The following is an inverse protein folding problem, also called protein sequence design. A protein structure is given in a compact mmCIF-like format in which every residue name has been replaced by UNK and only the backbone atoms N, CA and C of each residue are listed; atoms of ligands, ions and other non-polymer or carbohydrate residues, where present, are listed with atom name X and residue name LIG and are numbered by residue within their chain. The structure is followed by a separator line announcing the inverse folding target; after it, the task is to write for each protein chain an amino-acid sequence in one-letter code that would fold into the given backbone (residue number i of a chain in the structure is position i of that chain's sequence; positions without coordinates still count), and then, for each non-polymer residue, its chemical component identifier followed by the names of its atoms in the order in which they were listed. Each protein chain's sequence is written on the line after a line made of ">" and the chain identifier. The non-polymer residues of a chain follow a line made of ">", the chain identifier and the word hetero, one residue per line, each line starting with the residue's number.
data_IF_972277149680
#
_entry.id   IF_972277149680
#
_cell.length_a   1.000
_cell.length_b   1.000
_cell.length_c   1.000
_cell.angle_alpha   90.00
_cell.angle_beta   90.00
_cell.angle_gamma   90.00
#
_symmetry.space_group_name_H-M   'P 1'
#
loop_
_entity.id
_entity.type
_entity.pdbx_description
1 polymer ?
#
# COMPACT_ATOMS: atom_id res chain seq x y z
N UNK A 1 -33.23 24.35 9.87
CA UNK A 1 -32.26 24.67 8.54
C UNK A 1 -31.42 23.92 8.75
N UNK A 2 -31.21 22.24 8.08
CA UNK A 2 -30.30 21.82 8.58
C UNK A 2 -28.83 22.62 7.34
N UNK A 3 -28.13 22.49 8.32
CA UNK A 3 -26.52 23.52 7.72
C UNK A 3 -26.14 22.38 6.35
N UNK A 4 -26.02 23.48 5.02
CA UNK A 4 -25.35 22.62 3.82
C UNK A 4 -24.06 22.46 4.04
N UNK A 5 -23.73 20.86 4.23
CA UNK A 5 -22.99 20.32 4.12
C UNK A 5 -21.82 20.50 3.30
N UNK A 6 -20.56 20.91 3.48
CA UNK A 6 -19.19 20.87 2.53
C UNK A 6 -18.35 19.99 2.61
N UNK A 7 -17.92 19.68 1.53
CA UNK A 7 -16.96 18.87 1.48
C UNK A 7 -16.02 19.37 0.73
N UNK A 8 -14.55 19.25 1.37
CA UNK A 8 -13.30 20.08 0.78
C UNK A 8 -12.15 18.69 0.32
N UNK A 9 -12.00 19.34 -1.20
CA UNK A 9 -11.03 18.03 -1.82
C UNK A 9 -9.86 19.07 -2.21
N UNK A 10 -8.53 18.36 -1.31
CA UNK A 10 -7.28 19.55 -1.59
C UNK A 10 -5.93 18.71 -2.59
N UNK A 11 -6.34 17.68 -2.80
CA UNK A 11 -5.78 16.91 -4.10
C UNK A 11 -5.89 18.21 -5.51
N UNK A 12 -5.03 18.07 -6.43
CA UNK A 12 -5.50 18.64 -7.80
C UNK A 12 -6.39 17.96 -8.65
N UNK A 13 -7.55 18.63 -9.13
CA UNK A 13 -8.05 17.57 -9.71
C UNK A 13 -8.44 18.83 -11.12
N UNK A 14 -8.26 17.97 -12.24
CA UNK A 14 -8.87 18.16 -13.63
C UNK A 14 -10.49 17.84 -13.56
N UNK A 15 -10.79 18.20 -14.66
CA UNK A 15 -12.48 18.29 -14.98
C UNK A 15 -13.16 16.71 -14.52
N UNK A 16 -12.06 16.10 -14.94
CA UNK A 16 -13.04 14.54 -14.67
C UNK A 16 -12.99 14.42 -13.33
N UNK A 17 -11.61 14.61 -12.64
CA UNK A 17 -12.06 14.64 -11.02
C UNK A 17 -13.34 15.52 -10.29
N UNK A 18 -13.24 16.49 -10.40
CA UNK A 18 -14.19 17.31 -10.38
C UNK A 18 -15.77 17.31 -10.63
N UNK A 19 -15.76 16.22 -11.70
CA UNK A 19 -17.16 15.76 -11.82
C UNK A 19 -17.58 14.62 -11.15
N UNK A 20 -16.46 13.96 -10.81
CA UNK A 20 -16.69 12.18 -10.23
C UNK A 20 -16.99 12.60 -8.57
N UNK A 21 -16.50 13.90 -8.29
CA UNK A 21 -16.55 14.09 -6.31
C UNK A 21 -17.70 14.88 -6.34
N UNK A 22 -18.24 15.79 -7.34
CA UNK A 22 -19.46 16.80 -7.17
C UNK A 22 -20.78 15.35 -7.29
N UNK A 23 -20.93 14.66 -8.59
CA UNK A 23 -21.40 13.66 -9.18
C UNK A 23 -21.92 12.60 -7.49
N UNK A 24 -21.04 12.28 -7.13
CA UNK A 24 -21.19 11.43 -5.91
C UNK A 24 -21.38 12.01 -4.76
N UNK A 25 -21.51 13.06 -4.13
CA UNK A 25 -21.75 13.89 -3.42
C UNK A 25 -23.00 14.27 -3.20
N UNK A 26 -23.54 14.93 -4.68
CA UNK A 26 -23.78 15.79 -4.84
C UNK A 26 -26.00 15.80 -4.05
N UNK A 27 -26.16 14.89 -3.07
CA UNK A 27 -27.11 14.93 -2.55
C UNK A 27 -27.38 14.76 -1.49
N UNK A 28 -25.79 14.91 -0.46
CA UNK A 28 -24.96 14.96 0.52
C UNK A 28 -24.69 16.41 1.12
N UNK A 29 -23.47 16.63 -0.34
CA UNK A 29 -23.31 18.24 0.27
C UNK A 29 -22.51 18.76 -1.17
N UNK A 30 -22.29 19.96 -0.73
CA UNK A 30 -21.56 20.67 -1.69
C UNK A 30 -19.96 20.53 -1.39
N UNK A 31 -19.42 20.63 -2.85
CA UNK A 31 -18.04 20.07 -3.33
C UNK A 31 -17.19 21.17 -3.02
N UNK A 32 -16.43 21.88 -2.71
CA UNK A 32 -15.31 23.02 -3.46
C UNK A 32 -14.13 22.12 -2.89
N UNK A 33 -13.35 22.67 -4.32
CA UNK A 33 -11.72 22.36 -4.83
C UNK A 33 -10.54 23.34 -4.19
N UNK A 34 -10.08 22.79 -3.47
CA UNK A 34 -9.02 23.90 -2.80
C UNK A 34 -8.46 24.74 -3.38
N UNK A 35 -8.23 23.94 -5.11
CA UNK A 35 -6.75 24.23 -6.18
C UNK A 35 -7.92 25.19 -6.40
N UNK A 36 -8.75 25.52 -6.90
CA UNK A 36 -9.61 26.42 -7.27
C UNK A 36 -10.13 27.66 -6.88
N UNK A 37 -9.57 27.35 -5.29
CA UNK A 37 -9.67 28.31 -4.22
C UNK A 37 -8.65 29.63 -4.10
N UNK A 38 -8.65 30.99 -4.28
CA UNK A 38 -7.71 31.79 -4.00
C UNK A 38 -6.67 31.08 -2.45
N UNK A 39 -5.48 31.47 -2.52
CA UNK A 39 -4.54 31.06 -1.89
C UNK A 39 -5.19 31.42 -0.04
N UNK A 40 -5.29 32.69 -0.43
CA UNK A 40 -5.86 33.81 0.68
C UNK A 40 -7.22 33.03 1.72
N UNK A 41 -8.00 32.51 0.80
CA UNK A 41 -9.57 32.17 0.92
C UNK A 41 -9.52 30.68 1.63
N UNK A 42 -8.14 29.90 1.04
CA UNK A 42 -8.22 28.34 0.95
C UNK A 42 -8.64 27.87 2.69
N UNK A 43 -8.23 28.43 3.59
CA UNK A 43 -8.48 28.03 5.18
C UNK A 43 -9.61 28.56 5.27
N UNK A 44 -10.20 29.59 5.26
CA UNK A 44 -11.63 29.84 5.53
C UNK A 44 -12.70 29.18 5.07
N UNK A 45 -12.48 28.42 4.03
CA UNK A 45 -12.96 27.05 3.17
C UNK A 45 -13.04 25.93 3.98
N UNK A 46 -11.24 25.52 4.70
CA UNK A 46 -11.23 24.47 4.98
C UNK A 46 -12.33 24.35 6.46
N UNK A 47 -11.62 25.53 7.05
CA UNK A 47 -12.33 25.77 8.40
C UNK A 47 -14.05 25.43 8.39
N UNK A 48 -14.79 25.48 7.59
CA UNK A 48 -16.40 25.30 7.04
C UNK A 48 -16.58 23.96 6.85
N UNK A 49 -15.45 23.35 6.25
CA UNK A 49 -15.70 21.84 5.84
C UNK A 49 -16.35 20.75 6.98
N UNK A 50 -17.08 19.94 6.43
CA UNK A 50 -17.52 18.68 7.35
C UNK A 50 -16.66 17.31 7.13
N UNK A 51 -16.14 17.75 5.78
CA UNK A 51 -15.06 16.49 5.60
C UNK A 51 -13.92 16.81 4.48
N UNK A 52 -12.91 15.93 4.64
CA UNK A 52 -11.95 16.95 3.52
C UNK A 52 -11.25 14.75 3.09
N UNK A 53 -11.29 15.46 1.44
CA UNK A 53 -10.13 14.61 1.18
C UNK A 53 -9.28 15.21 0.50
N UNK A 54 -8.53 14.54 0.96
CA UNK A 54 -6.89 14.67 0.43
C UNK A 54 -5.90 13.42 -0.02
N UNK A 55 -4.17 13.69 -0.03
CA UNK A 55 -3.94 13.08 -0.91
C UNK A 55 -2.30 13.09 0.13
N UNK A 56 -1.85 13.82 -0.03
CA UNK A 56 -0.85 14.28 0.50
C UNK A 56 -1.12 15.73 1.06
N UNK A 57 -1.60 15.71 2.95
CA UNK A 57 -2.03 16.66 3.06
C UNK A 57 -1.21 17.56 3.63
N UNK A 58 0.36 17.55 4.22
CA UNK A 58 1.48 18.29 4.76
C UNK A 58 1.41 19.40 3.08
N UNK A 59 1.79 18.35 1.80
CA UNK A 59 1.97 19.12 0.68
C UNK A 59 0.97 20.35 0.49
N UNK A 60 -0.58 19.71 0.57
CA UNK A 60 -1.52 20.13 -0.30
C UNK A 60 -2.23 21.44 0.69
N UNK A 61 -1.95 21.38 2.05
CA UNK A 61 -2.74 22.35 3.20
C UNK A 61 -1.81 23.20 3.95
N UNK A 62 -0.59 23.29 3.89
CA UNK A 62 0.63 23.51 4.69
C UNK A 62 0.38 23.21 6.33
N UNK A 63 1.38 23.62 7.09
CA UNK A 63 1.02 23.18 8.33
C UNK A 63 -0.04 24.00 9.14
N UNK A 64 -0.35 23.54 10.42
CA UNK A 64 -1.35 24.02 11.14
C UNK A 64 -2.44 24.15 10.70
N UNK A 65 -2.80 23.82 9.34
CA UNK A 65 -4.07 24.20 8.85
C UNK A 65 -5.59 23.56 9.43
N UNK A 66 -5.47 22.24 9.78
CA UNK A 66 -6.26 21.22 10.41
C UNK A 66 -6.67 21.64 11.22
N UNK A 67 -5.60 21.81 12.02
CA UNK A 67 -5.87 22.86 13.64
C UNK A 67 -6.68 24.04 13.46
N UNK A 68 -7.08 24.94 12.39
CA UNK A 68 -7.67 25.68 12.40
C UNK A 68 -8.86 25.33 11.76
N UNK A 69 -9.34 24.01 11.55
CA UNK A 69 -10.41 23.63 10.80
C UNK A 69 -12.07 22.85 11.80
N UNK A 70 -12.25 23.84 12.71
CA UNK A 70 -13.39 23.32 13.52
C UNK A 70 -14.66 22.34 13.38
N UNK A 71 -14.59 22.57 12.09
CA UNK A 71 -16.19 22.17 11.28
C UNK A 71 -15.78 20.31 10.76
N UNK A 72 -14.17 20.58 11.01
CA UNK A 72 -14.00 19.41 10.24
C UNK A 72 -14.18 17.80 11.67
N UNK A 73 -14.83 16.90 10.64
CA UNK A 73 -15.45 16.02 11.36
C UNK A 73 -14.70 14.81 10.73
N UNK A 74 -14.50 14.36 9.57
CA UNK A 74 -14.23 13.22 8.37
C UNK A 74 -12.80 13.58 7.90
N UNK A 75 -11.56 12.84 7.90
CA UNK A 75 -11.37 13.22 6.85
C UNK A 75 -10.81 11.86 6.05
N UNK A 76 -10.60 11.64 4.69
CA UNK A 76 -10.33 10.56 3.91
C UNK A 76 -9.11 10.61 2.78
N UNK A 77 -8.33 9.82 3.08
CA UNK A 77 -7.18 9.56 1.90
C UNK A 77 -7.44 9.28 0.66
N UNK A 78 -6.75 10.10 -0.61
CA UNK A 78 -6.60 9.65 -1.64
C UNK A 78 -6.06 8.10 -1.65
N UNK A 79 -5.10 8.27 -1.24
CA UNK A 79 -3.86 6.98 -0.75
C UNK A 79 -4.35 5.81 0.30
N UNK A 80 -4.05 4.56 -0.19
CA UNK A 80 -4.19 3.34 1.13
C UNK A 80 -3.74 3.73 2.52
N UNK A 81 -2.19 4.24 2.38
CA UNK A 81 -1.20 4.52 3.50
C UNK A 81 -1.69 6.03 3.83
N UNK A 82 -1.09 6.09 5.33
CA UNK A 82 -1.47 7.16 6.31
C UNK A 82 0.15 7.64 6.58
N UNK A 83 1.48 7.03 6.43
CA UNK A 83 2.85 6.95 6.62
C UNK A 83 3.17 8.35 6.51
N UNK A 84 2.80 9.24 5.60
CA UNK A 84 2.65 10.44 5.37
C UNK A 84 2.53 11.54 5.96
N UNK A 85 0.99 11.16 7.07
CA UNK A 85 0.08 12.29 7.65
C UNK A 85 0.92 12.30 9.06
N UNK A 86 0.92 13.48 9.60
CA UNK A 86 1.62 13.63 11.23
C UNK A 86 0.08 13.53 11.90
N UNK A 87 0.00 12.85 12.31
CA UNK A 87 -1.36 12.47 13.43
C UNK A 87 -1.51 13.52 14.40
N UNK A 88 -0.49 14.16 15.04
CA UNK A 88 -0.16 15.02 16.36
C UNK A 88 -0.81 16.45 15.45
N UNK A 89 -1.03 16.73 14.06
CA UNK A 89 -1.61 17.70 13.50
C UNK A 89 -3.60 17.40 13.14
N UNK A 90 -3.64 17.00 13.23
CA UNK A 90 -5.26 16.29 13.61
C UNK A 90 -6.02 16.02 14.85
N UNK A 91 -6.90 17.10 14.74
CA UNK A 91 -7.87 17.00 16.02
C UNK A 91 -8.38 15.74 16.67
N UNK A 92 -8.11 15.19 17.59
CA UNK A 92 -8.13 13.60 18.13
C UNK A 92 -9.70 13.20 17.75
N UNK A 93 -10.69 14.08 17.26
CA UNK A 93 -12.06 14.49 17.47
C UNK A 93 -12.16 13.25 16.02
N UNK A 94 -11.60 13.81 15.41
CA UNK A 94 -11.95 13.77 13.63
C UNK A 94 -10.73 12.35 13.56
N UNK A 95 -11.94 11.33 12.36
CA UNK A 95 -11.60 10.69 12.18
C UNK A 95 -10.46 10.16 10.94
N UNK A 96 -9.73 9.30 10.30
CA UNK A 96 -8.74 9.43 9.05
C UNK A 96 -9.04 8.31 8.48
N UNK A 97 -9.46 7.98 7.68
CA UNK A 97 -9.35 6.81 6.47
C UNK A 97 -8.77 6.99 5.58
N UNK A 98 -8.19 5.71 4.82
CA UNK A 98 -7.34 5.21 3.79
C UNK A 98 -8.12 4.69 2.96
N UNK A 99 -8.08 4.80 1.72
CA UNK A 99 -8.59 4.60 0.81
C UNK A 99 -8.39 3.09 0.49
N UNK A 100 -8.77 1.89 1.23
CA UNK A 100 -8.30 1.22 1.40
C UNK A 100 -9.39 0.08 0.12
N UNK A 101 -8.09 -0.52 -0.67
CA UNK A 101 -9.16 -1.48 -1.69
C UNK A 101 -8.80 -0.78 -3.09
N UNK A 102 -9.27 0.39 -3.13
CA UNK A 102 -8.71 1.64 -4.63
C UNK A 102 -8.09 1.03 -5.37
N UNK A 103 -6.67 0.46 -5.23
CA UNK A 103 -5.54 0.32 -5.86
C UNK A 103 -5.17 -1.71 -6.02
N UNK A 104 -6.29 -2.51 -5.48
CA UNK A 104 -6.20 -3.58 -5.10
C UNK A 104 -5.66 -4.35 -6.39
N UNK A 105 -6.64 -4.32 -7.16
CA UNK A 105 -6.28 -5.18 -8.32
C UNK A 105 -4.86 -4.63 -9.01
N UNK A 106 -4.29 -4.07 -9.65
CA UNK A 106 -3.29 -3.34 -10.26
C UNK A 106 -2.08 -3.92 -9.43
N UNK A 107 -2.12 -3.32 -8.14
CA UNK A 107 -1.42 -3.67 -7.30
C UNK A 107 -1.05 -5.69 -6.94
N UNK A 108 -2.11 -6.21 -7.18
CA UNK A 108 -2.34 -7.61 -7.23
C UNK A 108 -1.57 -8.23 -8.75
N UNK A 109 -1.47 -7.52 -9.60
CA UNK A 109 -1.43 -7.97 -10.53
C UNK A 109 0.37 -8.17 -11.15
N UNK A 110 0.82 -6.49 -9.95
CA UNK A 110 2.22 -6.28 -10.22
C UNK A 110 2.75 -7.28 -9.28
N UNK A 111 1.99 -7.60 -8.64
CA UNK A 111 2.95 -8.85 -7.29
C UNK A 111 3.10 -10.32 -7.94
N UNK A 112 1.90 -10.55 -8.84
CA UNK A 112 2.23 -11.77 -10.02
C UNK A 112 3.48 -11.76 -10.79
N UNK A 113 3.41 -10.31 -11.29
CA UNK A 113 4.36 -10.27 -12.56
C UNK A 113 5.29 -10.48 -11.54
N UNK A 114 5.88 -10.04 -10.85
CA UNK A 114 7.20 -9.81 -10.32
C UNK A 114 7.58 -11.12 -9.54
N UNK A 115 6.55 -11.90 -9.10
CA UNK A 115 6.92 -13.31 -8.57
C UNK A 115 6.97 -14.19 -9.35
N UNK A 116 5.97 -14.31 -10.71
CA UNK A 116 6.27 -15.08 -11.75
C UNK A 116 7.72 -14.58 -12.61
N UNK A 117 8.15 -13.46 -12.16
CA UNK A 117 9.84 -13.40 -13.39
C UNK A 117 10.83 -14.01 -12.43
N UNK A 118 10.58 -14.13 -11.13
CA UNK A 118 11.78 -14.76 -10.20
C UNK A 118 11.36 -16.29 -10.07
N UNK A 119 10.23 -16.64 -10.09
CA UNK A 119 9.77 -18.27 -10.56
C UNK A 119 10.56 -19.12 -11.22
N UNK A 120 10.24 -18.29 -12.60
CA UNK A 120 10.79 -18.60 -13.74
C UNK A 120 12.32 -17.99 -14.02
N UNK A 121 12.93 -17.26 -13.24
CA UNK A 121 13.88 -16.53 -13.40
C UNK A 121 14.44 -15.77 -14.66
N UNK A 122 13.54 -14.85 -15.04
CA UNK A 122 12.73 -14.42 -16.62
C UNK A 122 13.93 -13.33 -16.86
N UNK A 123 14.43 -12.66 -15.66
CA UNK A 123 15.33 -11.46 -15.61
C UNK A 123 16.82 -11.93 -15.91
N UNK A 124 16.86 -13.17 -14.97
CA UNK A 124 18.57 -13.76 -15.41
C UNK A 124 18.62 -14.76 -16.45
N UNK A 125 17.46 -15.45 -17.21
CA UNK A 125 17.71 -15.92 -18.58
C UNK A 125 17.57 -15.12 -19.62
N UNK A 126 16.86 -13.73 -19.50
CA UNK A 126 17.38 -12.80 -20.20
C UNK A 126 18.76 -12.35 -20.67
N UNK A 127 19.42 -12.19 -19.60
CA UNK A 127 20.79 -11.49 -19.37
C UNK A 127 21.80 -12.93 -20.16
N UNK A 128 21.45 -14.07 -19.50
CA UNK A 128 22.26 -15.41 -20.06
C UNK A 128 22.52 -15.21 -21.39
N UNK A 129 20.82 -15.49 -22.02
CA UNK A 129 20.73 -15.57 -23.69
C UNK A 129 21.46 -13.95 -24.34
N UNK A 130 21.65 -12.72 -23.76
CA UNK A 130 22.05 -11.80 -24.04
C UNK A 130 23.47 -11.93 -24.48
N UNK A 131 24.17 -13.09 -23.45
CA UNK A 131 25.74 -13.68 -23.55
C UNK A 131 26.01 -14.72 -24.19
N UNK A 132 25.12 -15.22 -25.11
CA UNK A 132 25.23 -15.85 -25.53
C UNK A 132 25.17 -17.34 -24.76
N UNK A 133 24.54 -17.49 -23.93
CA UNK A 133 24.53 -18.32 -22.71
C UNK A 133 22.87 -19.55 -22.78
N UNK A 134 22.96 -20.91 -23.28
CA UNK A 134 21.51 -21.72 -23.21
C UNK A 134 21.60 -22.59 -22.84
N UNK A 135 20.79 -22.47 -21.42
CA UNK A 135 20.49 -23.08 -20.16
C UNK A 135 19.25 -23.72 -20.60
N UNK A 136 19.24 -24.91 -20.98
CA UNK A 136 18.12 -25.65 -20.62
C UNK A 136 17.76 -26.78 -19.54
N UNK A 137 18.48 -27.12 -18.66
CA UNK A 137 18.57 -28.00 -17.94
C UNK A 137 18.10 -27.47 -16.70
N UNK A 138 18.49 -26.21 -16.01
CA UNK A 138 18.06 -25.50 -14.63
C UNK A 138 16.36 -25.79 -14.18
N UNK A 139 16.44 -26.43 -13.30
CA UNK A 139 15.00 -26.83 -12.68
C UNK A 139 14.57 -25.64 -12.10
N UNK A 140 12.85 -24.95 -12.48
CA UNK A 140 12.44 -24.13 -12.43
C UNK A 140 11.38 -24.23 -10.85
N UNK A 141 11.33 -22.81 -9.93
CA UNK A 141 10.43 -23.47 -9.27
C UNK A 141 8.79 -23.52 -9.74
N UNK A 142 7.48 -23.54 -9.09
CA UNK A 142 6.22 -23.62 -9.39
C UNK A 142 5.56 -23.28 -8.51
N UNK A 143 4.61 -22.14 -8.51
CA UNK A 143 3.61 -22.13 -7.78
C UNK A 143 2.43 -23.05 -7.47
N UNK A 144 2.46 -23.46 -8.16
CA UNK A 144 1.21 -25.11 -7.77
C UNK A 144 1.99 -25.69 -6.83
N UNK A 145 1.18 -25.84 -5.42
CA UNK A 145 1.65 -26.47 -4.19
C UNK A 145 2.13 -25.67 -3.01
N UNK A 146 3.02 -24.32 -3.73
CA UNK A 146 3.55 -23.25 -3.14
C UNK A 146 2.62 -22.84 -1.89
N UNK A 147 3.63 -23.00 -0.77
CA UNK A 147 2.92 -21.63 0.58
C UNK A 147 2.93 -20.17 0.08
N UNK A 148 1.93 -19.40 -0.10
CA UNK A 148 1.86 -18.27 -0.24
C UNK A 148 1.46 -17.35 1.33
N UNK A 149 2.31 -16.92 1.82
CA UNK A 149 2.12 -15.97 3.09
C UNK A 149 2.19 -14.88 2.74
N UNK A 150 0.50 -14.08 3.44
CA UNK A 150 0.35 -13.12 3.08
C UNK A 150 0.29 -11.95 4.37
N UNK A 151 1.35 -11.26 4.76
CA UNK A 151 1.06 -10.15 5.71
C UNK A 151 0.80 -9.05 5.19
N UNK A 152 -0.84 -8.53 5.67
CA UNK A 152 -1.42 -7.62 5.68
C UNK A 152 -2.07 -8.11 4.80
N UNK A 153 -3.77 -9.24 5.34
CA UNK A 153 -5.06 -9.19 4.34
C UNK A 153 -6.30 -8.40 3.89
N UNK A 154 -5.61 -7.31 3.93
CA UNK A 154 -6.79 -6.35 3.26
C UNK A 154 -6.86 -6.45 1.61
N UNK A 155 -7.24 -5.30 1.17
CA UNK A 155 -7.68 -5.13 -0.01
C UNK A 155 -6.86 -5.51 -1.13
N UNK A 156 -5.39 -5.25 -0.96
CA UNK A 156 -4.22 -5.76 -1.69
C UNK A 156 -4.17 -7.57 -1.47
N UNK A 157 -3.96 -7.70 -0.32
CA UNK A 157 -3.79 -9.27 -0.06
C UNK A 157 -4.33 -10.15 -0.73
N UNK A 158 -5.76 -9.77 -0.34
CA UNK A 158 -7.46 -10.74 -0.54
C UNK A 158 -7.06 -10.49 -2.23
N UNK A 159 -6.71 -9.87 -2.87
CA UNK A 159 -6.77 -9.65 -4.56
C UNK A 159 -5.55 -10.66 -5.05
N UNK A 160 -4.54 -10.38 -4.09
CA UNK A 160 -3.47 -11.54 -4.19
C UNK A 160 -3.75 -12.94 -4.32
N UNK A 161 -4.38 -13.11 -3.17
CA UNK A 161 -4.76 -14.10 -2.43
C UNK A 161 -5.17 -15.21 -3.74
N UNK A 162 -6.62 -14.20 -4.45
CA UNK A 162 -7.14 -14.83 -5.50
C UNK A 162 -6.23 -15.36 -6.53
N UNK A 163 -5.61 -14.31 -7.16
CA UNK A 163 -4.16 -14.65 -8.03
C UNK A 163 -3.65 -16.24 -7.76
N UNK A 164 -3.08 -15.83 -7.01
CA UNK A 164 -2.40 -17.17 -6.44
C UNK A 164 -2.73 -18.46 -6.14
N UNK A 165 -3.77 -18.17 -5.61
CA UNK A 165 -4.69 -19.57 -5.94
C UNK A 165 -5.14 -19.95 -7.44
N UNK A 166 -5.28 -19.17 -8.04
CA UNK A 166 -5.70 -19.83 -9.46
C UNK A 166 -4.22 -20.63 -9.78
N UNK A 167 -3.11 -19.88 -9.38
CA UNK A 167 -1.90 -20.72 -9.76
C UNK A 167 -1.69 -22.13 -8.85
N UNK A 168 -2.58 -22.47 -8.35
CA UNK A 168 -2.39 -23.61 -7.18
C UNK A 168 -1.66 -23.76 -5.81
N UNK A 169 -1.62 -22.46 -5.66
CA UNK A 169 -0.91 -22.04 -4.13
C UNK A 169 -1.91 -22.25 -3.05
N UNK A 170 -1.37 -22.89 -2.10
CA UNK A 170 -2.06 -22.10 -0.97
C UNK A 170 -1.73 -20.98 -0.27
N UNK A 171 -2.62 -20.52 0.49
CA UNK A 171 -2.46 -19.09 1.14
C UNK A 171 -2.68 -19.56 2.76
N UNK A 172 -1.94 -18.73 3.37
CA UNK A 172 -1.46 -18.49 4.53
C UNK A 172 -1.65 -16.66 4.90
N UNK A 173 -3.05 -16.33 5.31
CA UNK A 173 -3.56 -14.82 5.63
C UNK A 173 -2.41 -14.44 7.01
N UNK A 174 -2.55 -13.37 6.98
CA UNK A 174 -1.84 -12.29 8.19
C UNK A 174 -2.92 -10.96 8.32
N UNK A 175 -3.98 -11.26 9.47
CA UNK A 175 -4.31 -9.79 9.71
C UNK A 175 -4.31 -9.24 10.95
N UNK A 176 -5.10 -8.42 11.47
CA UNK A 176 -4.89 -7.90 12.75
C UNK A 176 -6.15 -8.47 13.39
N UNK A 177 -6.83 -9.39 13.41
CA UNK A 177 -8.40 -10.15 14.03
C UNK A 177 -7.93 -11.59 14.26
N UNK A 178 -6.66 -11.99 13.15
CA UNK A 178 -6.71 -13.58 12.96
C UNK A 178 -7.70 -14.74 12.23
N UNK A 179 -9.09 -13.68 11.78
CA UNK A 179 -10.32 -14.12 10.97
C UNK A 179 -10.44 -13.78 9.64
N UNK A 180 -10.69 -14.14 8.67
CA UNK A 180 -11.79 -13.95 7.57
C UNK A 180 -12.74 -15.15 7.12
N UNK A 181 -13.68 -14.61 6.17
CA UNK A 181 -14.36 -15.02 5.55
C UNK A 181 -13.98 -15.80 3.97
N UNK A 182 -12.99 -15.44 3.70
CA UNK A 182 -12.15 -16.20 2.55
C UNK A 182 -11.50 -17.54 2.87
N UNK A 183 -11.66 -18.32 1.75
CA UNK A 183 -11.16 -19.41 2.19
C UNK A 183 -9.35 -19.30 1.76
N UNK A 184 -8.92 -19.93 2.72
CA UNK A 184 -7.59 -19.64 2.96
C UNK A 184 -7.36 -21.13 3.96
N UNK A 185 -6.05 -21.20 3.61
CA UNK A 185 -4.99 -22.97 4.32
C UNK A 185 -4.95 -22.49 5.93
N UNK A 186 -4.95 -21.56 5.91
CA UNK A 186 -3.70 -20.79 7.14
C UNK A 186 -4.67 -19.42 7.13
N UNK A 187 -5.06 -19.17 8.77
CA UNK A 187 -5.21 -17.80 8.94
C UNK A 187 -4.98 -17.62 10.48
N UNK A 188 -4.22 -16.51 10.48
CA UNK A 188 -3.50 -16.00 12.02
C UNK A 188 -3.26 -14.88 12.25
N UNK A 189 -2.74 -13.92 12.90
CA UNK A 189 -2.35 -12.77 13.69
C UNK A 189 -0.22 -12.71 13.53
N UNK A 190 -0.18 -10.85 13.79
CA UNK A 190 1.24 -10.91 13.88
C UNK A 190 1.91 -11.81 15.01
N UNK A 191 1.45 -12.75 15.87
CA UNK A 191 1.98 -13.24 16.88
C UNK A 191 2.24 -15.03 16.55
N UNK A 192 1.80 -15.18 15.16
CA UNK A 192 2.18 -16.30 14.58
C UNK A 192 2.79 -15.78 13.36
N UNK A 193 3.51 -15.32 13.02
CA UNK A 193 4.56 -14.61 12.39
C UNK A 193 5.63 -15.68 12.34
N UNK A 194 6.24 -16.29 12.98
CA UNK A 194 7.38 -17.32 13.02
C UNK A 194 6.84 -18.54 11.67
N UNK A 195 5.40 -19.16 12.53
CA UNK A 195 5.30 -20.10 11.92
C UNK A 195 4.70 -19.72 10.40
N UNK A 196 4.33 -18.87 10.10
CA UNK A 196 4.04 -18.34 8.71
C UNK A 196 5.64 -18.26 7.72
N UNK A 197 6.17 -17.73 8.68
CA UNK A 197 7.99 -17.29 7.67
C UNK A 197 8.17 -18.67 7.40
N UNK A 198 8.60 -19.83 8.46
CA UNK A 198 8.95 -21.24 8.30
C UNK A 198 8.51 -21.56 7.31
N UNK A 199 6.88 -21.64 6.88
CA UNK A 199 5.71 -22.49 5.90
C UNK A 199 6.02 -21.50 4.53
N UNK A 200 6.57 -20.69 4.60
CA UNK A 200 6.22 -19.62 3.09
C UNK A 200 7.27 -20.00 2.23
N UNK A 201 6.71 -20.21 0.42
CA UNK A 201 7.46 -20.51 -0.35
C UNK A 201 7.82 -19.36 -1.34
N UNK A 202 6.26 -18.11 -0.54
CA UNK A 202 6.25 -16.72 -1.60
C UNK A 202 5.97 -16.00 -0.43
N UNK A 203 6.68 -14.74 0.44
CA UNK A 203 5.93 -13.72 0.98
C UNK A 203 5.48 -12.71 0.39
N UNK A 204 4.23 -12.41 0.48
CA UNK A 204 4.04 -10.83 0.18
C UNK A 204 3.61 -9.89 1.82
N UNK A 205 3.99 -8.92 1.28
CA UNK A 205 4.35 -7.91 2.17
C UNK A 205 3.54 -6.62 1.88
N UNK A 206 2.41 -6.58 2.31
CA UNK A 206 1.18 -5.89 2.07
C UNK A 206 0.53 -5.07 3.54
N UNK A 207 0.99 -5.20 4.55
CA UNK A 207 0.98 -4.21 5.99
C UNK A 207 1.04 -2.88 5.53
N UNK A 208 0.61 -2.15 6.47
CA UNK A 208 0.71 -0.41 6.66
C UNK A 208 1.95 -0.41 7.27
N UNK A 209 2.79 0.83 6.96
CA UNK A 209 3.75 1.30 7.86
C UNK A 209 2.82 1.72 9.19
N UNK A 210 3.42 1.06 9.98
CA UNK A 210 2.82 1.83 12.11
C UNK A 210 4.16 1.63 12.31
N UNK A 211 4.15 1.70 13.94
CA UNK A 211 5.03 1.93 14.78
C UNK A 211 4.93 0.25 15.22
N UNK A 212 4.13 -0.29 14.90
CA UNK A 212 4.11 -2.21 15.20
C UNK A 212 4.99 -3.03 13.71
N UNK A 213 4.93 -2.21 12.67
CA UNK A 213 5.40 -2.80 11.35
C UNK A 213 6.93 -2.46 10.69
N UNK A 214 7.02 -0.64 11.57
CA UNK A 214 8.68 -1.14 11.05
C UNK A 214 9.66 -2.04 11.50
N UNK A 215 10.62 -2.36 10.90
CA UNK A 215 12.05 -3.21 11.16
C UNK A 215 11.13 -4.66 11.14
N UNK A 216 9.83 -4.94 10.38
CA UNK A 216 8.98 -6.54 11.64
C UNK A 216 9.84 -7.68 10.54
N UNK A 217 10.46 -6.92 9.63
CA UNK A 217 11.47 -8.90 8.59
C UNK A 217 12.64 -7.82 9.41
N UNK A 218 13.48 -8.41 9.79
CA UNK A 218 14.87 -8.28 10.36
C UNK A 218 15.57 -9.82 10.04
N UNK A 219 16.89 -9.74 10.40
CA UNK A 219 17.60 -10.55 10.29
C UNK A 219 17.14 -11.65 10.92
N UNK A 220 16.50 -12.13 11.97
CA UNK A 220 15.84 -13.02 12.87
C UNK A 220 14.59 -13.42 12.04
N UNK A 221 13.98 -12.90 11.40
CA UNK A 221 12.88 -13.31 10.73
C UNK A 221 12.53 -13.79 8.92
N UNK A 222 14.37 -12.93 8.55
CA UNK A 222 14.57 -13.46 7.25
C UNK A 222 15.30 -15.13 7.15
N UNK A 223 15.78 -15.17 8.55
CA UNK A 223 16.42 -16.75 8.59
C UNK A 223 15.24 -17.55 9.08
N UNK A 224 14.17 -17.45 9.75
CA UNK A 224 13.11 -18.39 9.60
C UNK A 224 12.68 -19.03 8.16
N UNK A 225 12.85 -17.92 7.53
CA UNK A 225 12.19 -18.29 6.02
C UNK A 225 13.19 -19.16 4.88
N UNK A 226 12.46 -20.35 4.50
CA UNK A 226 13.38 -21.41 3.37
C UNK A 226 14.34 -20.33 2.76
N UNK A 227 15.62 -21.37 2.23
CA UNK A 227 16.21 -20.91 1.63
C UNK A 227 16.58 -20.22 0.01
N UNK A 228 14.99 -20.95 -0.54
CA UNK A 228 14.34 -20.35 -2.00
C UNK A 228 13.15 -19.81 -2.16
N UNK A 229 12.46 -19.22 -0.32
CA UNK A 229 11.98 -18.02 -0.68
C UNK A 229 12.15 -16.89 -1.16
N UNK A 230 10.97 -16.20 -2.01
CA UNK A 230 10.43 -15.48 -2.17
C UNK A 230 9.99 -14.40 -1.44
N UNK A 231 10.83 -13.06 -1.38
CA UNK A 231 9.85 -12.18 -0.60
C UNK A 231 9.82 -10.88 -1.76
N UNK A 232 8.13 -10.39 -1.47
CA UNK A 232 7.29 -9.34 -2.42
C UNK A 232 7.32 -8.11 -1.35
N UNK A 233 7.84 -6.83 -1.75
CA UNK A 233 7.46 -5.92 -0.86
C UNK A 233 6.78 -4.77 -1.66
N UNK A 234 5.04 -4.98 -1.82
CA UNK A 234 4.69 -3.89 -2.19
C UNK A 234 3.71 -2.40 -1.22
N UNK A 235 4.30 -2.63 0.12
CA UNK A 235 3.67 -2.11 1.09
C UNK A 235 4.69 -0.59 0.98
N UNK A 236 5.96 -0.71 2.19
CA UNK A 236 6.73 0.30 1.96
C UNK A 236 8.32 -0.44 2.43
N UNK A 237 9.41 0.29 2.54
CA UNK A 237 10.52 -0.85 2.35
C UNK A 237 10.43 -0.65 3.64
N UNK A 238 10.81 0.83 4.97
CA UNK A 238 10.63 0.47 6.41
C UNK A 238 10.15 -0.77 6.88
N UNK A 239 9.50 -1.52 6.27
CA UNK A 239 8.73 -2.87 7.10
C UNK A 239 10.23 -3.89 7.18
N UNK A 240 10.75 -3.34 6.52
CA UNK A 240 11.71 -4.78 6.08
C UNK A 240 13.37 -4.18 6.32
N UNK A 241 14.18 -4.29 7.35
CA UNK A 241 15.24 -3.85 7.69
C UNK A 241 16.25 -3.81 6.54
N UNK A 242 16.78 -3.23 5.89
CA UNK A 242 17.38 -2.69 4.54
C UNK A 242 19.18 -3.37 4.66
N UNK A 243 19.81 -3.54 6.11
CA UNK A 243 21.12 -4.00 6.14
C UNK A 243 20.51 -5.58 5.80
N UNK A 244 19.67 -5.92 6.77
CA UNK A 244 19.12 -7.33 7.09
C UNK A 244 18.71 -7.91 5.95
N UNK A 245 18.04 -7.49 4.91
CA UNK A 245 17.68 -8.03 3.98
C UNK A 245 18.72 -7.96 2.89
N UNK A 246 19.59 -7.09 2.75
CA UNK A 246 20.85 -6.86 2.36
C UNK A 246 21.81 -8.22 1.80
N UNK A 247 22.26 -8.50 3.36
CA UNK A 247 22.97 -9.47 4.10
C UNK A 247 22.44 -10.84 3.86
N UNK A 248 20.81 -10.97 4.17
CA UNK A 248 20.36 -12.18 3.70
C UNK A 248 20.59 -12.72 2.38
N UNK A 249 20.49 -11.76 1.29
CA UNK A 249 20.56 -11.85 -0.25
C UNK A 249 21.82 -12.49 -0.58
N UNK A 250 22.81 -11.85 -0.36
CA UNK A 250 24.30 -11.80 -0.23
C UNK A 250 24.20 -13.48 0.28
N UNK A 251 23.97 -14.06 1.28
CA UNK A 251 24.17 -15.12 1.96
C UNK A 251 23.72 -16.51 1.13
N UNK A 252 22.58 -15.92 0.96
CA UNK A 252 21.38 -17.10 0.04
C UNK A 252 21.01 -16.58 -1.22
N UNK A 253 21.82 -16.90 -2.52
CA UNK A 253 21.83 -16.78 -3.29
C UNK A 253 20.88 -17.14 -4.48
N UNK A 254 20.02 -18.73 -3.53
CA UNK A 254 18.84 -18.90 -4.21
C UNK A 254 17.19 -18.22 -3.09
N UNK A 255 17.41 -17.23 -2.40
CA UNK A 255 16.49 -16.43 -1.57
C UNK A 255 16.37 -15.45 -2.76
N UNK A 256 15.10 -15.06 -3.41
CA UNK A 256 15.05 -14.07 -3.72
C UNK A 256 14.16 -12.71 -3.23
N UNK A 257 14.14 -11.36 -3.92
CA UNK A 257 13.65 -10.71 -3.53
C UNK A 257 12.94 -9.80 -4.31
N UNK A 258 11.65 -9.28 -4.51
CA UNK A 258 10.62 -8.54 -5.63
C UNK A 258 10.43 -7.50 -4.78
N UNK A 259 11.13 -5.86 -5.02
CA UNK A 259 10.74 -4.93 -4.35
C UNK A 259 10.22 -3.58 -4.81
N UNK A 260 8.96 -3.05 -4.99
CA UNK A 260 8.22 -2.04 -5.18
C UNK A 260 8.24 -0.73 -4.64
N UNK A 261 8.66 -1.02 -3.19
CA UNK A 261 8.69 -0.05 -2.29
C UNK A 261 9.73 -0.06 -1.50
N UNK A 262 10.50 1.14 -1.71
CA UNK A 262 12.15 1.02 -1.39
C UNK A 262 11.81 2.20 0.14
N UNK A 263 13.56 2.25 0.50
CA UNK A 263 13.54 2.84 1.68
C UNK A 263 13.80 4.37 1.99
N UNK A 264 14.60 4.56 0.45
CA UNK A 264 15.15 5.63 0.08
C UNK A 264 14.31 6.58 -1.09
N UNK A 265 13.31 6.93 -1.48
CA UNK A 265 12.28 6.96 -2.38
C UNK A 265 12.47 8.22 -2.58
N UNK A 266 12.11 9.21 -4.06
CA UNK A 266 12.43 10.81 -4.11
C UNK A 266 11.79 11.04 -3.45
N UNK A 267 11.95 11.99 -2.94
CA UNK A 267 11.45 12.90 -1.85
C UNK A 267 11.63 14.45 -1.88
N UNK A 268 10.75 15.38 -1.56
CA UNK A 268 11.57 16.99 -1.31
C UNK A 268 12.72 16.92 -2.30
N UNK A 269 12.83 16.77 -3.56
CA UNK A 269 13.58 17.20 -4.37
C UNK A 269 15.11 15.86 -4.20
N UNK A 270 15.25 15.03 -3.46
CA UNK A 270 15.72 13.77 -2.93
C UNK A 270 16.13 12.82 -4.43
N UNK A 271 16.81 12.71 -4.70
CA UNK A 271 17.20 11.18 -6.18
C UNK A 271 16.87 10.29 -5.10
N UNK A 272 16.86 8.92 -5.88
CA UNK A 272 16.52 7.85 -5.25
C UNK A 272 18.01 7.42 -4.91
N UNK A 273 18.04 6.85 -3.83
CA UNK A 273 19.55 5.88 -3.14
C UNK A 273 18.82 4.60 -2.53
N UNK A 274 19.73 3.79 -2.86
CA UNK A 274 19.59 2.88 -1.73
C UNK A 274 21.02 2.91 -0.87
N UNK A 275 20.93 2.40 0.52
CA UNK A 275 21.94 2.46 1.28
C UNK A 275 23.34 1.12 1.12
N UNK A 276 22.83 0.09 0.16
CA UNK A 276 23.45 -0.93 -0.50
C UNK A 276 23.01 -1.26 -1.61
N UNK A 277 23.91 -1.72 -2.34
CA UNK A 277 23.88 -2.56 -3.48
C UNK A 277 22.86 -3.36 -4.17
N UNK A 278 21.80 -3.31 -4.02
CA UNK A 278 20.80 -4.12 -4.26
C UNK A 278 20.81 -4.79 -5.66
N UNK A 279 21.44 -3.90 -6.47
CA UNK A 279 20.99 -3.89 -8.19
C UNK A 279 21.53 -4.77 -8.50
N UNK A 280 23.16 -4.85 -7.98
CA UNK A 280 24.29 -5.92 -8.35
C UNK A 280 24.06 -7.24 -8.23
N UNK A 281 23.16 -7.54 -7.12
CA UNK A 281 22.60 -8.39 -7.10
C UNK A 281 21.55 -9.60 -7.98
N UNK A 282 21.66 -10.96 -8.11
CA UNK A 282 21.47 -11.18 -9.72
C UNK A 282 19.78 -12.03 -8.73
N UNK A 283 19.76 -11.58 -7.59
CA UNK A 283 18.00 -11.93 -6.98
C UNK A 283 17.30 -11.50 -6.46
N UNK A 284 17.72 -10.47 -6.83
CA UNK A 284 16.72 -8.73 -6.68
C UNK A 284 16.13 -8.31 -8.22
N UNK A 285 14.99 -8.28 -7.76
CA UNK A 285 14.02 -7.93 -8.73
C UNK A 285 13.21 -6.54 -8.18
N UNK A 286 13.72 -5.35 -9.01
CA UNK A 286 13.00 -3.89 -8.10
C UNK A 286 12.28 -3.29 -9.06
N UNK A 287 10.86 -2.51 -8.82
CA UNK A 287 9.92 -1.62 -9.87
C UNK A 287 10.23 -0.44 -8.77
N UNK A 288 9.34 0.76 -9.34
CA UNK A 288 9.65 2.30 -9.11
C UNK A 288 8.51 2.67 -8.20
N UNK A 289 8.22 1.91 -7.05
CA UNK A 289 7.09 1.67 -6.48
C UNK A 289 5.78 2.48 -6.93
N UNK A 290 5.49 1.98 -8.33
CA UNK A 290 3.96 2.49 -9.14
C UNK A 290 3.35 1.25 -9.55
N UNK A 291 3.26 -0.26 -8.43
CA UNK A 291 2.07 -1.12 -8.89
C UNK A 291 0.81 -0.36 -8.74
N UNK A 292 0.44 0.22 -7.85
CA UNK A 292 -0.77 0.63 -8.11
C UNK A 292 -1.04 2.32 -9.31
N UNK A 293 -0.16 2.13 -10.59
CA UNK A 293 -0.23 3.59 -11.04
C UNK A 293 -0.93 3.00 -12.25
N UNK A 294 -1.84 2.51 -12.58
CA UNK A 294 -2.15 2.26 -14.17
C UNK A 294 -3.35 2.87 -14.65
N UNK A 295 -2.96 3.08 -16.13
CA UNK A 295 -4.31 3.59 -16.94
C UNK A 295 -5.92 3.80 -16.20
N UNK A 296 -6.47 4.79 -15.83
CA UNK A 296 -7.69 4.95 -15.30
C UNK A 296 -7.63 4.56 -13.93
N UNK A 297 -7.00 4.63 -13.11
CA UNK A 297 -6.85 4.14 -11.82
C UNK A 297 -7.72 5.19 -10.60
N UNK A 298 -6.71 6.20 -11.24
CA UNK A 298 -7.46 7.43 -9.95
C UNK A 298 -8.60 7.97 -10.31
N UNK A 299 -9.56 8.27 -11.31
CA UNK A 299 -10.75 7.98 -11.17
C UNK A 299 -11.78 7.06 -10.24
N UNK A 300 -11.72 6.23 -10.77
CA UNK A 300 -12.10 4.87 -9.68
C UNK A 300 -11.94 5.07 -8.50
N UNK A 301 -10.52 5.54 -7.79
CA UNK A 301 -9.81 5.76 -6.51
C UNK A 301 -10.58 6.93 -6.03
N UNK A 302 -10.55 8.43 -6.53
CA UNK A 302 -11.55 9.05 -6.17
C UNK A 302 -13.29 8.77 -6.23
N UNK A 303 -13.61 8.60 -7.03
CA UNK A 303 -15.06 7.92 -6.80
C UNK A 303 -14.96 6.82 -5.40
N UNK A 304 -14.20 6.18 -5.11
CA UNK A 304 -14.41 5.27 -3.88
C UNK A 304 -14.07 6.49 -2.71
N UNK A 305 -13.48 7.02 -2.83
CA UNK A 305 -13.17 7.71 -1.80
C UNK A 305 -13.84 8.92 -1.10
N UNK A 306 -14.68 9.47 -2.60
CA UNK A 306 -15.98 10.11 -2.56
C UNK A 306 -17.12 9.28 -1.99
N UNK A 307 -17.33 8.11 -2.13
CA UNK A 307 -18.43 7.02 -1.55
C UNK A 307 -18.39 6.66 -0.42
N UNK A 308 -16.94 6.63 0.72
CA UNK A 308 -16.80 6.76 1.54
C UNK A 308 -17.24 7.68 2.62
N UNK A 309 -17.07 8.94 2.26
CA UNK A 309 -17.34 10.46 2.47
C UNK A 309 -18.77 9.81 2.73
N UNK A 310 -19.33 9.84 1.68
CA UNK A 310 -20.75 10.17 1.58
C UNK A 310 -21.31 9.29 2.53
N UNK A 311 -20.83 8.07 2.58
CA UNK A 311 -21.56 6.94 4.17
C UNK A 311 -21.26 7.82 5.26
N UNK A 312 -19.40 7.92 5.91
CA UNK A 312 -19.52 9.34 6.72
C UNK A 312 -20.75 10.04 7.13
N UNK A 313 -20.79 10.99 5.82
CA UNK A 313 -22.02 11.95 5.70
C UNK A 313 -23.37 11.56 6.32
N UNK A 314 -23.99 10.12 5.94
CA UNK A 314 -25.34 9.55 6.03
C UNK A 314 -25.25 9.00 7.67
N UNK A 315 -24.42 8.84 8.27
CA UNK A 315 -23.68 7.99 9.18
C UNK A 315 -23.68 6.38 9.55
N UNK A 316 -23.33 5.96 7.96
CA UNK A 316 -23.30 4.55 7.56
C UNK A 316 -21.61 4.22 7.89
N UNK A 317 -21.59 3.15 8.21
CA UNK A 317 -20.10 2.76 8.29
C UNK A 317 -18.97 2.71 7.02
N UNK A 318 -17.98 3.38 7.92
CA UNK A 318 -17.06 3.64 6.81
C UNK A 318 -16.14 2.65 6.95
N UNK A 319 -15.36 2.73 5.53
CA UNK A 319 -14.24 1.47 5.32
C UNK A 319 -12.42 2.38 5.96
N UNK A 320 -11.80 1.52 5.94
CA UNK A 320 -10.32 2.15 6.02
C UNK A 320 -9.98 2.96 7.42
N UNK A 321 -10.65 3.24 8.04
CA UNK A 321 -10.54 3.47 9.28
C UNK A 321 -8.99 3.38 10.05
N UNK A 322 -8.62 4.33 10.48
CA UNK A 322 -6.76 4.16 10.65
C UNK A 322 -6.86 4.68 12.12
N UNK A 323 -6.43 3.94 13.13
CA UNK A 323 -6.13 4.05 14.78
C UNK A 323 -4.85 5.02 14.54
N UNK A 324 -4.94 5.89 15.84
CA UNK A 324 -4.02 7.19 15.99
C UNK A 324 -2.79 6.49 16.50
N UNK A 325 -3.07 5.42 17.23
CA UNK A 325 -2.18 4.58 18.68
C UNK A 325 -1.36 3.53 17.32
N UNK A 326 -1.26 3.46 16.40
CA UNK A 326 -0.59 3.00 15.36
C UNK A 326 0.45 3.77 14.56
N UNK A 327 0.03 5.25 14.61
CA UNK A 327 1.17 5.86 14.32
C UNK A 327 1.94 6.91 14.93
N UNK A 328 1.56 7.22 16.17
CA UNK A 328 1.63 8.01 17.22
C UNK A 328 2.69 6.99 18.23
#
# INVERSE_FOLDING_TARGET
>A
MLRDRLVAVSYPVDEEYARINTDVLSEEASVSFLSQVPETERQAFLARADALIGWNLPRELGDGALEKAPDLRFIQLLSAGADSVDFRTIPESVPLAGNVGAYAKPMAEQVMAMTLALVKRLPQHHAELARGEFNQSEPLLTLDGAVCAILGFGGIGLATARLMRAFGARIHAVNSSGMTSEDVDYVGTLADLDEVLTAADVLLVSLPLTNKTRNLLGARELALMKPTAIIVNVARGAIIDEQALYEHLVAQPQFYAAIDAWWHEPRGGKPFTTEYPFFDLPNVLGSPHNSGMVAGILPGAAAKAAENVKHFLRGEPVTGLMSRADYL
#
